data_IF_179004931811
#
_entry.id   IF_179004931811
#
_cell.length_a   1.000
_cell.length_b   1.000
_cell.length_c   1.000
_cell.angle_alpha   90.00
_cell.angle_beta   90.00
_cell.angle_gamma   90.00
#
_symmetry.space_group_name_H-M   'P 1'
#
loop_
_entity.id
_entity.type
_entity.pdbx_description
1 polymer ?
#
# COMPACT_ATOMS: atom_id res chain seq x y z
N UNK A 1 77.68 0.86 9.76
CA UNK A 1 77.40 2.05 8.94
C UNK A 1 76.60 2.28 8.16
N UNK A 2 75.65 3.31 8.46
CA UNK A 2 74.50 3.85 7.65
C UNK A 2 74.85 4.30 6.15
N UNK A 3 74.22 4.37 4.95
CA UNK A 3 73.06 4.94 4.90
C UNK A 3 71.89 4.14 4.14
N UNK A 4 70.91 5.17 3.52
CA UNK A 4 69.94 6.04 3.66
C UNK A 4 68.59 5.71 3.60
N UNK A 5 67.88 6.74 4.36
CA UNK A 5 66.55 6.56 4.21
C UNK A 5 66.32 7.38 2.56
N UNK A 6 65.32 6.36 1.88
CA UNK A 6 64.37 7.40 0.70
C UNK A 6 63.11 7.14 0.79
N UNK A 7 62.04 7.58 0.89
CA UNK A 7 60.98 7.74 0.69
C UNK A 7 59.99 7.67 -0.09
N UNK A 8 59.06 7.17 -0.40
CA UNK A 8 57.98 6.60 -1.49
C UNK A 8 56.42 6.62 -1.01
N UNK A 9 55.93 7.13 -1.23
CA UNK A 9 54.08 7.46 -1.17
C UNK A 9 53.26 6.30 -0.95
N UNK A 10 52.31 6.34 0.12
CA UNK A 10 51.23 5.92 0.42
C UNK A 10 50.43 6.17 -0.61
N UNK A 11 50.04 5.27 -1.21
CA UNK A 11 49.03 4.72 -2.48
C UNK A 11 47.67 4.83 -2.06
N UNK A 12 47.02 6.09 -1.58
CA UNK A 12 45.40 6.53 -0.64
C UNK A 12 44.75 5.53 -1.97
N UNK A 13 43.95 4.54 -2.41
CA UNK A 13 42.61 4.22 -3.00
C UNK A 13 41.69 5.02 -2.43
N UNK A 14 41.74 6.23 -3.44
CA UNK A 14 40.20 6.90 -3.46
C UNK A 14 39.48 5.87 -3.48
N UNK A 15 38.16 4.87 -3.04
CA UNK A 15 36.86 4.17 -3.54
C UNK A 15 36.47 5.81 -4.14
N UNK A 16 36.18 5.82 -5.46
CA UNK A 16 34.99 6.12 -6.02
C UNK A 16 34.08 5.50 -6.00
N UNK A 17 32.96 5.36 -5.13
CA UNK A 17 32.27 4.40 -5.10
C UNK A 17 30.94 5.36 -5.82
N UNK A 18 30.64 5.39 -7.32
CA UNK A 18 29.56 6.34 -8.17
C UNK A 18 28.78 5.71 -6.95
N UNK A 19 28.16 7.21 -6.56
CA UNK A 19 26.72 7.28 -5.78
C UNK A 19 26.15 7.23 -7.19
N UNK A 20 25.07 6.21 -7.18
CA UNK A 20 23.92 6.10 -8.32
C UNK A 20 23.06 7.59 -7.38
N UNK A 21 23.10 8.46 -7.96
CA UNK A 21 22.27 9.69 -7.92
C UNK A 21 21.13 9.46 -8.67
N UNK A 22 19.99 8.61 -8.16
CA UNK A 22 18.65 8.92 -8.84
C UNK A 22 18.08 9.96 -9.26
N UNK A 23 18.43 10.70 -9.99
CA UNK A 23 17.35 12.06 -10.62
C UNK A 23 16.67 11.65 -10.41
N UNK A 24 15.58 11.66 -9.28
CA UNK A 24 13.88 11.98 -8.83
C UNK A 24 14.20 13.29 -9.48
N UNK A 25 13.28 13.65 -10.46
CA UNK A 25 13.24 15.16 -11.00
C UNK A 25 12.36 15.77 -9.88
N UNK A 26 13.22 16.84 -9.31
CA UNK A 26 12.32 17.66 -8.52
C UNK A 26 11.62 18.95 -9.72
N UNK A 27 10.54 18.24 -10.40
CA UNK A 27 9.81 19.24 -10.98
C UNK A 27 8.29 19.56 -9.77
N UNK A 28 8.61 20.50 -9.45
CA UNK A 28 7.71 21.54 -8.39
C UNK A 28 6.03 21.58 -9.51
N UNK A 29 5.63 20.42 -9.68
CA UNK A 29 4.02 20.05 -9.55
C UNK A 29 3.37 20.02 -8.19
N UNK A 30 2.58 20.71 -8.39
CA UNK A 30 1.89 20.26 -7.18
C UNK A 30 1.71 18.88 -6.71
N UNK A 31 2.67 18.36 -5.78
CA UNK A 31 2.89 16.91 -5.47
C UNK A 31 1.55 16.63 -4.50
N UNK A 32 0.46 16.14 -4.80
CA UNK A 32 -0.65 15.80 -4.00
C UNK A 32 0.00 14.40 -3.27
N UNK A 33 0.06 15.41 -2.08
CA UNK A 33 0.43 14.47 -1.04
C UNK A 33 0.22 13.07 -0.69
N UNK A 34 1.47 12.16 -0.99
CA UNK A 34 1.26 10.69 -0.81
C UNK A 34 0.25 10.56 0.38
N UNK A 35 -1.31 9.53 0.28
CA UNK A 35 -1.70 9.61 1.30
C UNK A 35 -1.14 8.16 1.95
N UNK A 36 -0.34 8.29 2.51
CA UNK A 36 0.51 6.77 3.31
C UNK A 36 -0.35 6.12 3.95
N UNK A 37 -1.13 6.82 4.72
CA UNK A 37 -2.45 6.02 6.20
C UNK A 37 -3.70 7.01 5.99
N UNK A 38 -4.51 5.88 5.68
CA UNK A 38 -6.09 6.75 5.46
C UNK A 38 -7.02 5.59 6.71
N UNK A 39 -8.16 6.96 7.79
CA UNK A 39 -8.88 6.15 7.78
C UNK A 39 -9.95 6.05 6.94
N UNK A 40 -10.73 4.88 6.99
CA UNK A 40 -11.24 4.32 5.90
C UNK A 40 -13.01 4.34 6.81
N UNK A 41 -14.15 4.73 6.47
CA UNK A 41 -15.29 4.62 7.03
C UNK A 41 -16.76 4.49 5.50
N UNK A 42 -16.60 2.89 5.20
CA UNK A 42 -17.38 3.03 4.31
C UNK A 42 -17.20 1.34 3.37
N UNK A 43 -17.80 1.32 2.26
CA UNK A 43 -17.26 -0.03 1.47
C UNK A 43 -16.05 -0.29 0.95
N UNK A 44 -15.43 -1.25 1.28
CA UNK A 44 -14.13 -1.91 0.41
C UNK A 44 -14.30 -3.44 0.12
N UNK A 45 -13.13 -3.71 -1.14
CA UNK A 45 -13.23 -5.05 -1.09
C UNK A 45 -12.37 -5.35 -2.76
N UNK A 46 -12.69 -6.46 -3.45
CA UNK A 46 -12.09 -7.11 -4.41
C UNK A 46 -12.44 -5.75 -5.43
N UNK A 47 -11.52 -5.26 -6.62
CA UNK A 47 -12.15 -4.65 -7.44
C UNK A 47 -13.02 -4.84 -8.40
N UNK A 48 -13.71 -6.08 -8.37
CA UNK A 48 -14.97 -6.73 -9.17
C UNK A 48 -16.02 -6.44 -8.11
N UNK A 49 -15.63 -6.74 -6.78
CA UNK A 49 -17.12 -6.86 -5.76
C UNK A 49 -16.98 -5.26 -5.62
N UNK A 50 -16.20 -4.33 -5.79
CA UNK A 50 -16.85 -2.67 -5.22
C UNK A 50 -17.55 -2.69 -6.36
N UNK A 51 -17.16 -2.46 -7.86
CA UNK A 51 -17.58 -2.39 -8.63
C UNK A 51 -19.30 -3.20 -8.85
N UNK A 52 -19.11 -4.09 -8.47
CA UNK A 52 -20.78 -4.86 -8.22
C UNK A 52 -21.77 -3.77 -7.59
N UNK A 53 -21.07 -3.69 -6.24
CA UNK A 53 -22.08 -3.05 -5.16
C UNK A 53 -22.19 -1.75 -5.62
N UNK A 54 -21.09 -0.80 -6.10
CA UNK A 54 -21.65 0.26 -6.48
C UNK A 54 -22.98 0.50 -7.73
N UNK A 55 -22.38 -0.73 -8.51
CA UNK A 55 -23.78 -0.69 -9.53
C UNK A 55 -24.85 -1.23 -8.93
N UNK A 56 -25.12 -1.67 -8.13
CA UNK A 56 -26.14 -2.50 -7.41
C UNK A 56 -27.68 -1.28 -7.56
N UNK A 57 -28.69 -2.00 -7.53
CA UNK A 57 -29.60 -0.77 -6.87
C UNK A 57 -29.51 -1.01 -5.66
N UNK A 58 -29.65 -2.43 -5.12
CA UNK A 58 -30.29 -3.01 -3.40
C UNK A 58 -28.58 -2.90 -2.70
N UNK A 59 -27.69 -1.73 -2.73
CA UNK A 59 -26.01 -2.40 -2.13
C UNK A 59 -26.12 -2.76 -0.89
N UNK A 60 -27.12 -2.72 -0.11
CA UNK A 60 -27.36 -3.21 1.37
C UNK A 60 -27.59 -4.68 1.32
N UNK A 61 -28.12 -5.11 0.26
CA UNK A 61 -28.63 -7.07 0.34
C UNK A 61 -27.24 -7.11 -0.66
N UNK A 62 -26.54 -6.24 -1.52
CA UNK A 62 -25.17 -7.19 -2.46
C UNK A 62 -23.72 -7.43 -1.09
N UNK A 63 -23.76 -6.10 -0.15
CA UNK A 63 -23.25 -6.47 1.01
C UNK A 63 -23.19 -7.66 1.80
N UNK A 64 -24.54 -7.79 2.10
CA UNK A 64 -24.35 -8.65 3.16
C UNK A 64 -24.77 -10.41 2.23
N UNK A 65 -25.01 -9.85 1.35
CA UNK A 65 -24.90 -12.12 -0.08
C UNK A 65 -23.47 -12.05 -0.65
N UNK A 66 -22.62 -11.14 -0.47
CA UNK A 66 -21.26 -10.97 -1.04
C UNK A 66 -20.27 -10.65 0.21
N UNK A 67 -20.20 -11.30 1.25
CA UNK A 67 -19.23 -10.83 2.22
C UNK A 67 -17.58 -11.25 1.53
N UNK A 68 -16.90 -10.31 1.84
CA UNK A 68 -15.22 -10.16 1.40
C UNK A 68 -14.65 -11.73 1.90
N UNK A 69 -14.33 -12.42 0.57
CA UNK A 69 -13.48 -13.77 0.95
C UNK A 69 -12.95 -13.87 0.46
N UNK A 70 -11.29 -14.41 0.74
CA UNK A 70 -9.93 -14.47 0.32
C UNK A 70 -9.89 -15.87 0.27
N UNK A 71 -8.75 -16.51 -0.44
CA UNK A 71 -7.66 -17.55 0.16
C UNK A 71 -6.59 -17.64 1.12
N UNK A 72 -6.85 -17.78 2.11
CA UNK A 72 -5.26 -17.26 3.35
C UNK A 72 -4.54 -18.30 2.99
N UNK A 73 -3.12 -18.07 2.67
CA UNK A 73 -2.08 -19.50 2.66
C UNK A 73 -1.55 -19.37 3.72
N UNK A 74 -0.47 -20.47 3.91
CA UNK A 74 -0.09 -20.72 5.51
C UNK A 74 1.29 -19.91 5.94
N UNK A 75 1.27 -18.95 5.59
CA UNK A 75 1.66 -17.65 5.74
C UNK A 75 0.87 -16.53 6.08
N UNK A 76 -0.20 -16.73 6.10
CA UNK A 76 -1.03 -15.61 6.78
C UNK A 76 -1.07 -14.48 5.13
N UNK A 77 -0.83 -14.86 4.13
CA UNK A 77 -1.14 -14.36 2.68
C UNK A 77 -2.49 -13.97 2.74
N UNK A 78 -3.33 -13.30 2.54
CA UNK A 78 -4.78 -13.22 1.62
C UNK A 78 -4.32 -12.80 0.34
N UNK A 79 -5.06 -13.62 -0.60
CA UNK A 79 -5.13 -14.05 -2.17
C UNK A 79 -6.55 -13.64 -2.78
N UNK A 80 -6.49 -13.81 -3.89
CA UNK A 80 -7.60 -14.13 -5.21
C UNK A 80 -9.26 -13.18 -4.18
N UNK A 81 -9.10 -12.89 -3.19
CA UNK A 81 -10.61 -12.20 -2.62
C UNK A 81 -11.68 -11.99 -3.69
N UNK A 82 -13.00 -11.74 -3.05
CA UNK A 82 -13.92 -11.62 -4.13
C UNK A 82 -14.71 -11.04 -2.98
N UNK A 83 -16.25 -10.13 -3.43
CA UNK A 83 -16.74 -9.86 -2.47
C UNK A 83 -16.32 -8.15 -1.80
N UNK A 84 -17.11 -7.97 -1.27
CA UNK A 84 -17.13 -6.64 -0.37
C UNK A 84 -16.98 -6.66 1.18
N UNK A 85 -16.46 -5.69 1.81
CA UNK A 85 -16.86 -5.57 3.09
C UNK A 85 -16.52 -4.44 3.48
N UNK A 86 -17.36 -4.01 5.06
CA UNK A 86 -17.94 -2.75 5.44
C UNK A 86 -16.33 -2.33 6.55
N UNK A 87 -16.04 -1.83 6.23
CA UNK A 87 -14.60 -0.70 7.43
C UNK A 87 -15.59 0.38 8.11
N UNK A 88 -14.84 -0.03 9.45
CA UNK A 88 -15.42 1.18 10.38
C UNK A 88 -14.64 1.66 10.78
N UNK A 89 -14.74 2.99 10.55
CA UNK A 89 -13.23 3.54 11.01
C UNK A 89 -11.68 3.56 11.02
N UNK A 90 -11.69 2.33 9.85
CA UNK A 90 -10.07 1.81 10.78
C UNK A 90 -8.99 2.26 9.69
N UNK A 91 -8.23 2.41 10.58
CA UNK A 91 -6.60 2.79 10.05
C UNK A 91 -6.36 1.80 9.09
N UNK A 92 -5.69 1.94 8.21
CA UNK A 92 -5.31 1.35 6.83
C UNK A 92 -4.07 2.20 6.39
N UNK A 93 -3.32 0.82 5.77
CA UNK A 93 -2.20 1.68 5.15
C UNK A 93 -2.58 1.65 3.39
N UNK A 94 -2.12 2.89 2.67
CA UNK A 94 -2.33 3.00 1.41
C UNK A 94 -1.12 2.65 0.46
N UNK A 95 -2.16 1.32 -0.09
CA UNK A 95 -0.74 0.89 -1.33
C UNK A 95 -1.00 1.39 -2.60
N UNK A 96 -1.46 2.04 -2.94
CA UNK A 96 -1.78 2.74 -4.39
C UNK A 96 -2.76 3.84 -3.75
N UNK A 97 -2.34 4.82 -4.67
CA UNK A 97 -3.16 6.69 -4.54
C UNK A 97 -3.23 6.99 -6.08
N UNK A 98 -2.80 6.45 -6.95
CA UNK A 98 -2.43 7.01 -8.46
C UNK A 98 -4.11 7.50 -9.10
N UNK A 99 -5.22 5.95 -8.38
CA UNK A 99 -6.55 6.51 -9.39
C UNK A 99 -6.96 7.93 -8.43
N UNK A 100 -8.06 8.26 -9.16
CA UNK A 100 -8.47 9.79 -8.84
C UNK A 100 -10.09 9.13 -8.36
N UNK A 101 -10.50 8.46 -8.40
CA UNK A 101 -11.96 7.96 -8.02
C UNK A 101 -11.41 6.98 -6.27
N UNK A 102 -10.55 6.21 -6.61
CA UNK A 102 -10.38 4.96 -5.72
C UNK A 102 -8.98 5.10 -4.81
N UNK A 103 -8.91 4.33 -3.68
CA UNK A 103 -7.47 3.68 -3.27
C UNK A 103 -7.36 2.62 -3.12
N UNK A 104 -6.19 1.76 -3.27
CA UNK A 104 -5.63 0.70 -3.00
C UNK A 104 -5.09 0.40 -1.60
N UNK A 105 -5.88 -0.38 -0.72
CA UNK A 105 -4.89 0.00 0.61
C UNK A 105 -5.23 -1.77 1.22
N UNK A 106 -4.24 -1.74 2.31
CA UNK A 106 -4.03 -3.07 3.19
C UNK A 106 -4.59 -2.46 4.53
N UNK A 107 -6.03 -3.42 4.42
CA UNK A 107 -6.77 -3.61 5.57
C UNK A 107 -6.85 -4.92 6.89
N UNK A 108 -6.96 -4.42 7.62
CA UNK A 108 -6.82 -5.84 8.63
C UNK A 108 -8.55 -6.06 8.59
N UNK A 109 -8.94 -7.13 7.84
CA UNK A 109 -10.16 -7.93 7.54
C UNK A 109 -10.06 -9.63 8.34
N UNK A 110 -11.27 -9.44 8.99
CA UNK A 110 -11.82 -10.39 9.84
C UNK A 110 -11.94 -11.40 8.41
N UNK A 111 -11.57 -12.70 8.44
CA UNK A 111 -11.68 -13.90 7.41
C UNK A 111 -12.05 -14.81 8.61
N UNK A 112 -12.13 -16.13 8.03
CA UNK A 112 -12.00 -17.60 8.27
C UNK A 112 -12.10 -17.64 9.70
N UNK A 113 -13.45 -17.60 10.64
CA UNK A 113 -13.28 -18.11 12.24
C UNK A 113 -13.17 -17.05 12.89
N UNK A 114 -13.29 -15.55 12.70
CA UNK A 114 -12.82 -14.22 13.54
C UNK A 114 -11.72 -13.84 13.42
N UNK A 115 -10.96 -14.64 12.40
CA UNK A 115 -9.36 -14.45 12.42
C UNK A 115 -8.89 -13.10 11.77
N UNK A 116 -8.32 -12.15 12.01
CA UNK A 116 -8.26 -10.93 11.13
C UNK A 116 -6.71 -11.50 10.17
N UNK A 117 -6.72 -10.87 8.81
CA UNK A 117 -5.60 -10.84 8.04
C UNK A 117 -5.56 -9.82 7.25
N UNK A 118 -4.22 -9.29 6.63
CA UNK A 118 -4.25 -8.21 6.00
C UNK A 118 -4.72 -8.30 4.79
N UNK A 119 -5.45 -7.53 4.33
CA UNK A 119 -6.06 -7.51 2.91
C UNK A 119 -5.84 -6.40 1.93
N UNK A 120 -5.34 -6.57 0.88
CA UNK A 120 -5.28 -5.65 -0.27
C UNK A 120 -6.60 -5.52 -0.49
N UNK A 121 -7.25 -4.18 -0.79
CA UNK A 121 -8.67 -4.03 -1.11
C UNK A 121 -8.47 -2.83 -1.45
N UNK A 122 -9.96 -2.55 -2.60
CA UNK A 122 -10.32 -1.29 -3.35
C UNK A 122 -10.80 -0.71 -2.08
N UNK A 123 -10.76 0.82 -2.09
CA UNK A 123 -12.12 1.57 -1.54
C UNK A 123 -11.89 3.01 -2.27
N UNK A 124 -13.78 3.57 -1.99
CA UNK A 124 -13.56 4.56 -2.74
C UNK A 124 -12.76 5.63 -1.88
N UNK A 125 -12.39 6.86 -2.54
CA UNK A 125 -11.31 7.77 -2.11
C UNK A 125 -12.40 9.19 -1.19
N UNK A 126 -13.45 8.88 -1.69
CA UNK A 126 -14.65 9.50 -0.81
C UNK A 126 -14.86 9.34 0.73
N UNK A 127 -14.76 8.04 1.21
CA UNK A 127 -15.30 6.95 1.86
C UNK A 127 -13.55 7.32 2.95
N UNK A 128 -12.34 7.51 2.24
CA UNK A 128 -10.73 7.71 2.91
C UNK A 128 -10.93 9.29 3.49
N UNK A 129 -9.69 8.96 4.49
CA UNK A 129 -9.51 10.07 5.29
C UNK A 129 -8.28 10.07 5.12
N UNK A 130 -7.02 10.50 4.15
CA UNK A 130 -5.44 10.42 4.50
C UNK A 130 -5.62 11.29 5.86
N UNK A 131 -4.72 10.59 7.04
CA UNK A 131 -3.56 11.24 7.87
C UNK A 131 -2.52 12.15 7.55
N UNK A 132 -2.62 13.65 7.81
CA UNK A 132 -1.41 14.19 7.80
C UNK A 132 -0.20 14.12 8.63
#
# INVERSE_FOLDING_TARGET
MKPLIVSSLAVMLAAASLHAVADTSTDSDAQASSCAIAYVTGVGGSPRGLREYLASPTPYNYLKENDLQCKVSDDGRASNCTGVTYLRNQQVSVYDDSDPATLTVVAPVELDHGQTYPVIIVVQRKDARCKQ
#
